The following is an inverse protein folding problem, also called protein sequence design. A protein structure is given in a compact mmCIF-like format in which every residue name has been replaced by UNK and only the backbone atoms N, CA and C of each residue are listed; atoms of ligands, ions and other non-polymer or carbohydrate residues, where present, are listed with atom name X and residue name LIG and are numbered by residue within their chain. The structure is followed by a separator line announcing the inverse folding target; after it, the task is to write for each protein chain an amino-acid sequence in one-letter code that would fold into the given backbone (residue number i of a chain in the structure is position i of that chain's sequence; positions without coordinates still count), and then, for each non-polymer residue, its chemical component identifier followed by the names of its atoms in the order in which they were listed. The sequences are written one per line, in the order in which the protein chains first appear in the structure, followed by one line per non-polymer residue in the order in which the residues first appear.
data_IF_522899420888
#
_entry.id   IF_522899420888
#
_cell.length_a   1.000
_cell.length_b   1.000
_cell.length_c   1.000
_cell.angle_alpha   90.00
_cell.angle_beta   90.00
_cell.angle_gamma   90.00
#
_symmetry.space_group_name_H-M   'P 1'
#
loop_
_entity.id
_entity.type
_entity.pdbx_description
1 polymer ?
#
# COMPACT_ATOMS: atom_id res chain seq x y z
N UNK A 1 7.99 33.05 -6.79
CA UNK A 1 9.18 33.47 -5.59
C UNK A 1 8.06 32.53 -4.74
N UNK A 2 8.97 32.00 -3.69
CA UNK A 2 8.52 30.83 -2.47
C UNK A 2 8.73 31.97 -1.09
N UNK A 3 7.48 31.98 0.02
CA UNK A 3 7.98 32.17 0.89
C UNK A 3 9.05 32.28 1.98
N UNK A 4 9.83 32.25 3.47
CA UNK A 4 10.44 32.01 4.12
C UNK A 4 10.04 30.41 4.78
N UNK A 5 8.91 29.85 4.65
CA UNK A 5 8.36 28.47 4.56
C UNK A 5 8.52 27.24 3.63
N UNK A 6 8.92 27.99 2.40
CA UNK A 6 8.90 27.60 0.75
C UNK A 6 7.11 27.81 0.37
N UNK A 7 6.18 28.45 0.68
CA UNK A 7 5.29 28.65 -0.14
C UNK A 7 5.22 29.20 -0.88
N UNK A 8 4.48 28.67 -2.04
CA UNK A 8 3.88 29.52 -3.23
C UNK A 8 2.56 29.61 -3.17
N UNK A 9 1.71 30.46 -4.25
CA UNK A 9 0.47 30.42 -4.38
C UNK A 9 -0.10 29.38 -4.73
N UNK A 10 0.63 28.50 -5.63
CA UNK A 10 0.02 27.81 -5.90
C UNK A 10 -0.07 26.54 -5.05
N UNK A 11 0.59 26.46 -3.45
CA UNK A 11 0.98 25.30 -2.27
C UNK A 11 -0.41 26.10 -1.69
N UNK A 12 -0.42 27.14 -1.44
CA UNK A 12 -1.88 27.86 -0.50
C UNK A 12 -3.06 27.48 -1.02
N UNK A 13 -3.21 27.67 -2.71
CA UNK A 13 -4.15 27.28 -2.84
C UNK A 13 -4.72 25.89 -2.70
N UNK A 14 -4.07 25.19 -3.08
CA UNK A 14 -4.27 23.74 -3.44
C UNK A 14 -4.60 23.20 -1.54
N UNK A 15 -3.66 23.68 -0.64
CA UNK A 15 -4.07 23.07 0.58
C UNK A 15 -5.09 23.76 1.22
N UNK A 16 -5.84 25.03 0.40
CA UNK A 16 -7.18 25.78 0.80
C UNK A 16 -8.31 24.84 -0.19
N UNK A 17 -8.26 24.25 -1.31
CA UNK A 17 -8.89 23.64 -1.92
C UNK A 17 -9.61 24.67 -3.23
N UNK A 18 -8.85 26.19 -3.17
CA UNK A 18 -9.28 27.00 -3.95
C UNK A 18 -9.26 26.13 -5.66
N UNK A 19 -10.18 25.32 -5.97
CA UNK A 19 -9.92 24.47 -7.46
C UNK A 19 -9.56 25.44 -8.46
N UNK A 20 -10.06 26.66 -8.68
CA UNK A 20 -10.46 27.78 -9.49
C UNK A 20 -9.37 28.98 -9.62
N UNK A 21 -8.97 28.92 -8.09
CA UNK A 21 -7.46 29.94 -8.17
C UNK A 21 -5.86 28.86 -9.28
N UNK A 22 -6.23 27.65 -8.37
CA UNK A 22 -5.19 26.34 -8.69
C UNK A 22 -5.04 26.57 -10.62
N UNK A 23 -6.62 26.11 -10.96
CA UNK A 23 -6.52 25.74 -12.41
C UNK A 23 -6.22 27.17 -12.97
N UNK A 24 -6.52 28.34 -12.89
CA UNK A 24 -6.18 29.87 -12.83
C UNK A 24 -4.36 29.95 -12.89
N UNK A 25 -4.01 29.78 -11.53
CA UNK A 25 -2.34 29.76 -11.60
C UNK A 25 -1.60 28.51 -12.88
N UNK A 26 -2.47 27.22 -12.81
CA UNK A 26 -1.30 26.26 -13.95
C UNK A 26 -1.55 27.07 -15.46
N UNK A 27 -2.56 27.46 -15.97
CA UNK A 27 -3.32 28.12 -17.57
C UNK A 27 -2.19 29.01 -17.57
N UNK A 28 -1.80 29.74 -16.26
CA UNK A 28 -0.98 30.90 -16.50
C UNK A 28 1.01 30.01 -16.49
N UNK A 29 0.98 29.12 -16.28
CA UNK A 29 2.51 28.36 -16.46
C UNK A 29 3.04 29.06 -14.99
N UNK A 30 2.36 28.54 -13.70
CA UNK A 30 2.74 28.62 -12.65
C UNK A 30 3.26 27.05 -12.59
N UNK A 31 4.37 26.85 -11.91
CA UNK A 31 5.47 25.77 -11.58
C UNK A 31 4.42 24.84 -10.48
N UNK A 32 4.51 23.30 -11.18
CA UNK A 32 3.60 22.92 -10.47
C UNK A 32 4.48 21.82 -9.77
N UNK A 33 5.93 21.53 -9.80
CA UNK A 33 6.78 20.76 -9.14
C UNK A 33 7.71 22.12 -8.21
N UNK A 34 6.83 22.60 -7.50
CA UNK A 34 7.53 22.70 -6.41
C UNK A 34 6.71 22.30 -4.97
N UNK A 35 7.71 22.53 -3.99
CA UNK A 35 7.65 21.92 -2.46
C UNK A 35 7.75 22.72 -1.43
N UNK A 36 7.46 22.31 0.14
CA UNK A 36 6.98 23.04 1.26
C UNK A 36 8.75 22.53 1.59
N UNK A 37 8.69 23.29 2.99
CA UNK A 37 10.13 22.93 3.66
C UNK A 37 9.71 21.47 4.46
N UNK A 38 8.54 20.68 4.23
CA UNK A 38 8.28 19.24 4.50
C UNK A 38 8.92 18.42 3.50
N UNK A 39 8.72 18.62 1.87
CA UNK A 39 8.90 18.27 0.58
C UNK A 39 7.68 17.60 0.41
N UNK A 40 6.75 18.53 0.73
CA UNK A 40 4.97 18.38 0.18
C UNK A 40 4.45 19.43 -0.80
N UNK A 41 4.95 18.27 -2.10
CA UNK A 41 4.37 19.33 -3.37
C UNK A 41 2.36 19.69 -3.26
N UNK A 42 2.51 20.23 -4.05
CA UNK A 42 0.48 21.15 -4.02
C UNK A 42 -0.39 19.20 -3.59
N UNK A 43 0.08 18.50 -4.88
CA UNK A 43 -0.64 17.51 -4.71
C UNK A 43 -0.95 16.69 -3.37
N UNK A 44 0.29 16.82 -2.57
CA UNK A 44 0.46 16.68 -1.45
C UNK A 44 -0.89 16.85 -0.51
N UNK A 45 -0.48 18.26 -0.76
CA UNK A 45 -1.69 19.26 0.63
C UNK A 45 -3.02 19.35 0.10
N UNK A 46 -3.34 19.04 -0.95
CA UNK A 46 -4.36 18.24 -1.56
C UNK A 46 -5.40 17.31 -1.44
N UNK A 47 -4.34 16.35 -1.25
CA UNK A 47 -4.84 14.66 -1.02
C UNK A 47 -4.82 14.48 0.56
N UNK A 48 -4.27 15.47 1.33
CA UNK A 48 -4.04 15.56 2.68
C UNK A 48 -5.47 16.05 3.10
N UNK A 49 -6.07 16.89 2.18
CA UNK A 49 -7.55 17.54 2.77
C UNK A 49 -8.58 16.90 1.98
N UNK A 50 -8.01 15.82 1.34
CA UNK A 50 -9.53 15.28 0.38
C UNK A 50 -9.99 16.13 -0.91
N UNK A 51 -9.27 16.75 -1.42
CA UNK A 51 -9.47 18.38 -2.65
C UNK A 51 -9.29 17.48 -3.95
N UNK A 52 -10.13 16.04 -4.23
CA UNK A 52 -10.24 15.62 -5.66
C UNK A 52 -10.51 16.57 -6.65
N UNK A 53 -10.99 17.05 -6.56
CA UNK A 53 -10.74 18.31 -8.01
C UNK A 53 -9.73 19.09 -8.27
N UNK A 54 -9.04 19.44 -7.03
CA UNK A 54 -7.88 20.26 -6.84
C UNK A 54 -6.84 19.09 -7.61
N UNK A 55 -6.75 18.18 -6.83
CA UNK A 55 -5.88 16.76 -7.08
C UNK A 55 -5.96 16.56 -8.93
N UNK A 56 -7.30 16.05 -9.43
CA UNK A 56 -7.42 16.43 -10.78
C UNK A 56 -7.16 17.52 -11.80
N UNK A 57 -7.32 18.66 -11.43
CA UNK A 57 -6.51 20.05 -11.83
C UNK A 57 -4.38 19.80 -12.14
N UNK A 58 -4.24 19.43 -10.53
CA UNK A 58 -3.21 19.18 -10.64
C UNK A 58 -2.33 18.27 -11.44
N UNK A 59 -2.69 17.44 -11.77
CA UNK A 59 -2.53 16.45 -12.39
C UNK A 59 -2.99 16.09 -14.02
N UNK A 60 -4.10 16.89 -14.28
CA UNK A 60 -3.93 17.30 -15.42
C UNK A 60 -2.77 18.32 -16.52
N UNK A 61 -2.31 18.90 -15.03
CA UNK A 61 -1.14 19.60 -15.44
C UNK A 61 0.31 19.39 -15.09
N UNK A 62 -0.04 18.02 -14.96
CA UNK A 62 1.44 17.30 -15.30
C UNK A 62 2.38 16.95 -13.95
N UNK A 63 1.04 17.63 -12.64
CA UNK A 63 1.79 17.22 -11.70
C UNK A 63 2.46 15.62 -11.05
N UNK A 64 3.59 15.52 -10.61
CA UNK A 64 4.05 13.88 -10.72
C UNK A 64 3.54 12.97 -9.46
N UNK A 65 2.87 12.24 -10.37
CA UNK A 65 1.39 11.34 -9.61
C UNK A 65 2.50 10.66 -7.92
N UNK A 66 3.15 10.57 -8.46
CA UNK A 66 4.02 9.55 -7.29
C UNK A 66 5.08 9.80 -6.90
N UNK A 67 5.24 11.49 -6.51
CA UNK A 67 6.19 12.68 -5.76
C UNK A 67 6.11 11.92 -4.19
N UNK A 68 6.94 12.35 -3.67
CA UNK A 68 6.97 11.81 -2.48
C UNK A 68 7.37 12.96 -1.51
N UNK A 69 6.94 13.14 -0.12
CA UNK A 69 7.37 13.60 0.62
C UNK A 69 8.99 13.20 1.39
N UNK A 70 9.12 13.87 2.57
CA UNK A 70 10.71 14.29 3.14
C UNK A 70 10.30 12.39 4.14
N UNK A 71 9.32 12.07 4.17
CA UNK A 71 9.20 10.99 5.07
C UNK A 71 8.91 9.48 3.64
N UNK A 72 8.65 9.88 2.76
CA UNK A 72 8.16 8.85 1.62
C UNK A 72 7.00 8.82 1.05
N UNK A 73 5.92 9.84 1.39
CA UNK A 73 4.68 9.42 1.31
C UNK A 73 4.49 9.98 -0.01
N UNK A 74 3.19 9.27 -0.95
CA UNK A 74 3.01 9.58 -2.06
C UNK A 74 1.33 10.88 -1.68
N UNK A 75 0.70 11.20 -2.71
CA UNK A 75 -0.26 11.47 -2.53
C UNK A 75 -1.96 10.59 -2.13
N UNK A 76 -1.53 9.05 -2.36
CA UNK A 76 -2.20 8.07 -2.33
C UNK A 76 -2.36 7.75 -0.52
N UNK A 77 -0.75 7.74 -0.07
CA UNK A 77 -0.89 7.50 1.20
C UNK A 77 -1.42 8.26 1.80
N UNK A 78 -1.44 9.73 2.14
CA UNK A 78 -2.35 11.02 2.72
C UNK A 78 -4.09 10.21 2.30
N UNK A 79 -4.19 10.13 1.19
CA UNK A 79 -5.37 10.07 1.44
C UNK A 79 -6.16 8.75 1.41
N UNK A 80 -5.43 7.61 1.83
CA UNK A 80 -5.69 6.45 2.19
C UNK A 80 -5.85 6.50 4.08
N UNK A 81 -4.59 7.47 4.41
CA UNK A 81 -4.59 7.39 5.95
C UNK A 81 -6.00 8.48 5.61
N UNK A 82 -6.08 8.90 5.30
CA UNK A 82 -7.30 10.08 5.65
C UNK A 82 -8.53 9.81 5.49
N UNK A 83 -8.84 8.44 4.86
CA UNK A 83 -9.90 7.82 4.58
C UNK A 83 -10.87 8.70 3.29
N UNK A 84 -10.21 8.86 2.15
CA UNK A 84 -10.66 10.00 1.09
C UNK A 84 -10.92 8.66 0.30
N UNK A 85 -11.81 7.80 0.36
CA UNK A 85 -12.11 6.68 -0.62
C UNK A 85 -12.01 7.02 -2.55
N UNK A 86 -13.02 8.49 -2.32
CA UNK A 86 -13.30 8.74 -3.53
C UNK A 86 -11.98 9.25 -4.59
N UNK A 87 -11.30 9.90 -3.38
CA UNK A 87 -10.03 10.42 -4.22
C UNK A 87 -8.67 8.98 -4.54
N UNK A 88 -8.66 8.24 -3.61
CA UNK A 88 -8.05 6.65 -3.32
C UNK A 88 -8.57 6.23 -4.84
N UNK A 89 -9.78 5.86 -5.37
CA UNK A 89 -10.15 5.51 -6.14
C UNK A 89 -9.86 6.03 -7.56
N UNK A 90 -9.93 7.16 -7.65
CA UNK A 90 -9.83 8.46 -9.01
C UNK A 90 -7.90 8.04 -8.89
N UNK A 91 -7.38 8.15 -8.03
CA UNK A 91 -5.71 8.27 -8.16
C UNK A 91 -5.45 7.20 -8.56
N UNK A 92 -5.47 5.35 -8.21
CA UNK A 92 -5.54 4.39 -9.07
C UNK A 92 -6.20 4.70 -10.10
N UNK A 93 -6.95 4.53 -10.47
CA UNK A 93 -8.01 3.76 -11.95
C UNK A 93 -7.80 4.87 -12.58
N UNK A 94 -7.79 6.45 -12.57
CA UNK A 94 -7.99 7.48 -13.55
C UNK A 94 -6.61 7.97 -13.63
N UNK A 95 -6.08 8.03 -12.87
CA UNK A 95 -4.75 8.26 -12.77
C UNK A 95 -2.90 7.42 -12.58
N UNK A 96 -3.34 6.19 -12.98
CA UNK A 96 -2.25 5.37 -12.25
C UNK A 96 -1.50 5.28 -11.28
N UNK A 97 -1.54 5.98 -10.04
CA UNK A 97 -1.02 6.02 -9.14
C UNK A 97 -0.37 4.64 -8.54
N UNK A 98 0.64 4.59 -8.50
CA UNK A 98 1.23 3.57 -7.61
C UNK A 98 0.78 2.91 -6.30
N UNK A 99 0.02 1.85 -6.34
CA UNK A 99 -1.36 1.23 -4.96
C UNK A 99 -0.06 1.10 -3.95
N UNK A 100 0.75 0.08 -4.54
CA UNK A 100 1.54 -0.51 -3.44
C UNK A 100 3.03 0.37 -2.96
N UNK A 101 2.90 1.77 -3.20
CA UNK A 101 4.45 2.14 -3.05
C UNK A 101 4.36 2.40 -1.89
N UNK A 102 5.33 2.25 -1.31
CA UNK A 102 6.58 2.10 0.10
C UNK A 102 6.69 3.19 0.42
N UNK A 103 6.68 3.92 1.86
CA UNK A 103 7.23 4.97 2.41
C UNK A 103 8.49 4.92 2.63
N UNK A 104 9.09 5.84 3.40
CA UNK A 104 10.59 5.40 4.07
C UNK A 104 10.41 4.28 5.37
N UNK A 105 9.08 4.05 5.54
CA UNK A 105 9.24 3.20 6.82
C UNK A 105 8.94 1.55 6.35
N UNK A 106 8.84 1.56 4.87
CA UNK A 106 8.23 0.12 3.80
C UNK A 106 6.67 0.03 3.91
N UNK A 107 6.03 1.03 4.16
CA UNK A 107 4.85 1.37 3.95
C UNK A 107 4.23 1.55 2.85
N UNK A 108 3.14 0.33 2.74
CA UNK A 108 2.26 0.64 1.80
C UNK A 108 1.09 1.83 2.13
N UNK A 109 -0.19 1.99 0.95
CA UNK A 109 -0.99 3.27 1.40
C UNK A 109 -2.16 2.13 1.83
N UNK A 110 -2.59 0.98 2.19
CA UNK A 110 -2.70 -0.26 2.56
C UNK A 110 -2.76 -0.69 4.39
N UNK A 111 -1.46 -0.64 4.36
CA UNK A 111 -0.93 -0.04 5.80
C UNK A 111 -1.55 0.93 6.91
N UNK A 112 -1.46 2.18 5.92
CA UNK A 112 -1.74 3.74 7.05
C UNK A 112 -3.16 3.29 6.80
N UNK A 113 -4.13 2.69 6.10
CA UNK A 113 -5.27 2.75 6.13
C UNK A 113 -5.76 1.99 7.22
N UNK A 114 -5.38 0.70 7.19
CA UNK A 114 -5.81 -0.46 7.88
C UNK A 114 -5.39 0.03 9.29
N UNK A 115 -4.40 1.26 9.45
CA UNK A 115 -3.23 1.68 11.00
C UNK A 115 -4.49 2.93 11.51
N UNK A 116 -5.13 3.47 10.44
CA UNK A 116 -5.76 4.54 10.64
C UNK A 116 -7.54 4.53 10.86
N UNK A 117 -7.90 2.77 10.41
CA UNK A 117 -9.27 2.39 10.63
C UNK A 117 -9.78 2.50 9.50
N UNK A 118 -9.39 2.83 8.20
CA UNK A 118 -10.30 3.44 7.20
C UNK A 118 -11.25 2.54 6.87
N UNK A 119 -11.76 1.38 7.00
CA UNK A 119 -12.70 0.37 6.38
C UNK A 119 -13.22 0.62 5.13
N UNK A 120 -13.67 1.20 4.47
CA UNK A 120 -13.92 1.73 3.02
C UNK A 120 -13.00 2.00 1.90
N UNK A 121 -11.90 2.58 2.57
CA UNK A 121 -10.31 2.25 1.52
C UNK A 121 -9.74 1.45 1.59
N UNK A 122 -9.91 0.51 2.96
CA UNK A 122 -9.20 -0.85 2.69
C UNK A 122 -9.84 -1.66 1.84
N UNK A 123 -11.11 -1.50 1.99
CA UNK A 123 -11.93 -2.33 0.82
C UNK A 123 -11.60 -2.06 -0.64
N UNK A 124 -11.36 -0.58 -0.85
CA UNK A 124 -11.27 -0.22 -2.03
C UNK A 124 -10.04 -0.66 -2.67
N UNK A 125 -8.96 -0.48 -2.31
CA UNK A 125 -7.40 -1.13 -2.28
C UNK A 125 -7.79 -2.59 -2.27
N UNK A 126 -8.06 -3.63 -1.74
CA UNK A 126 -8.30 -5.05 -1.67
C UNK A 126 -8.87 -4.96 -2.93
N UNK A 127 -9.91 -4.30 -3.59
CA UNK A 127 -10.58 -4.54 -4.69
C UNK A 127 -9.75 -4.11 -6.09
N UNK A 128 -8.84 -3.04 -5.31
CA UNK A 128 -8.05 -2.73 -6.73
C UNK A 128 -6.98 -3.63 -6.65
N UNK A 129 -6.78 -5.20 -6.12
CA UNK A 129 -5.57 -5.99 -6.03
C UNK A 129 -4.61 -5.40 -5.26
N UNK A 130 -4.61 -4.48 -4.18
CA UNK A 130 -3.08 -4.05 -3.18
C UNK A 130 -2.73 -5.34 -2.81
N UNK A 131 -1.20 -4.90 -2.54
CA UNK A 131 -0.42 -6.20 -1.95
C UNK A 131 -1.10 -6.41 -0.72
N UNK A 132 -1.70 -7.63 -0.02
CA UNK A 132 -1.51 -8.01 1.32
C UNK A 132 -0.28 -8.53 2.04
N UNK A 133 0.36 -8.65 1.13
CA UNK A 133 1.54 -9.86 2.04
C UNK A 133 2.73 -8.43 2.23
N UNK A 134 2.76 -8.07 1.28
CA UNK A 134 3.61 -6.35 1.76
C UNK A 134 4.07 -6.28 3.55
N UNK A 135 4.97 -6.18 3.37
CA UNK A 135 5.36 -5.68 4.91
C UNK A 135 6.19 -4.74 5.49
N UNK A 136 5.96 -3.68 6.62
CA UNK A 136 6.73 -2.62 6.96
C UNK A 136 8.36 -3.00 7.54
N UNK A 137 9.00 -2.10 7.80
CA UNK A 137 10.33 -2.09 8.45
C UNK A 137 10.17 -3.41 9.59
N UNK A 138 9.07 -3.34 10.38
CA UNK A 138 9.03 -3.89 11.30
C UNK A 138 8.74 -5.58 10.90
N UNK A 139 8.56 -6.00 9.84
CA UNK A 139 8.14 -7.29 9.43
C UNK A 139 6.68 -7.46 9.28
N UNK A 140 5.51 -6.26 9.83
CA UNK A 140 4.16 -6.25 9.89
C UNK A 140 3.59 -6.07 8.57
N UNK A 141 3.30 -7.16 8.33
CA UNK A 141 1.55 -6.52 7.40
C UNK A 141 0.58 -5.55 7.93
N UNK A 142 -0.32 -5.28 6.85
CA UNK A 142 -1.29 -4.19 6.78
C UNK A 142 -2.24 -5.20 8.18
N UNK A 143 -2.95 -6.11 8.14
CA UNK A 143 -3.83 -6.42 9.24
C UNK A 143 -3.04 -6.56 10.05
N UNK A 144 -1.74 -6.56 10.84
CA UNK A 144 -0.91 -6.78 11.90
C UNK A 144 -0.84 -5.62 12.62
N UNK A 145 -0.77 -4.28 11.76
CA UNK A 145 -1.29 -2.70 11.95
C UNK A 145 -2.56 -3.02 12.79
N UNK A 146 -3.73 -3.17 11.92
CA UNK A 146 -5.27 -2.78 12.13
C UNK A 146 -5.18 -3.47 13.36
N UNK A 147 -4.65 -5.26 13.74
CA UNK A 147 -5.32 -5.53 14.84
C UNK A 147 -4.25 -4.49 16.02
N UNK A 148 -3.31 -4.24 15.90
CA UNK A 148 -2.42 -3.29 16.97
C UNK A 148 -2.76 -2.32 16.96
N UNK A 149 -4.15 -1.73 16.53
CA UNK A 149 -4.47 -0.55 16.88
C UNK A 149 -6.10 -0.74 17.24
N UNK A 150 -6.27 -1.70 17.56
CA UNK A 150 -7.52 -2.38 17.79
C UNK A 150 -8.99 -2.16 16.69
N UNK A 151 -8.56 -2.18 15.34
CA UNK A 151 -9.25 -2.02 14.09
C UNK A 151 -10.02 -2.84 13.90
N UNK A 152 -11.43 -3.26 15.15
CA UNK A 152 -11.60 -4.96 14.43
C UNK A 152 -12.37 -4.97 12.94
N UNK A 153 -13.00 -3.85 12.85
CA UNK A 153 -13.87 -3.98 11.43
C UNK A 153 -12.83 -4.38 9.94
N UNK A 154 -12.13 -3.72 10.12
CA UNK A 154 -10.85 -3.42 9.18
C UNK A 154 -10.20 -5.23 9.32
N UNK A 155 -9.81 -5.55 9.86
CA UNK A 155 -9.78 -7.34 10.73
C UNK A 155 -10.51 -7.88 10.07
N UNK A 156 -11.66 -7.79 10.03
CA UNK A 156 -12.53 -8.72 9.65
C UNK A 156 -12.60 -8.43 8.37
N UNK A 157 -12.46 -7.43 7.61
CA UNK A 157 -12.64 -7.37 6.19
C UNK A 157 -11.26 -8.28 5.80
N UNK A 158 -10.16 -7.96 6.54
CA UNK A 158 -9.02 -8.79 5.62
C UNK A 158 -8.91 -10.41 6.27
N UNK A 159 -9.48 -10.42 6.90
CA UNK A 159 -10.15 -12.02 7.16
C UNK A 159 -11.01 -12.78 6.51
N UNK A 160 -12.28 -11.66 5.82
CA UNK A 160 -13.05 -12.63 4.79
C UNK A 160 -12.39 -12.24 3.43
N UNK A 161 -11.28 -11.57 3.03
CA UNK A 161 -10.99 -11.35 1.74
C UNK A 161 -9.69 -11.93 1.63
N UNK A 162 -8.88 -12.36 2.48
CA UNK A 162 -7.62 -13.17 2.32
C UNK A 162 -7.87 -13.98 3.72
N UNK A 163 -8.16 -14.75 3.90
CA UNK A 163 -8.28 -15.70 5.40
C UNK A 163 -6.60 -16.75 6.11
N UNK A 164 -5.61 -16.28 4.71
CA UNK A 164 -4.39 -16.76 5.10
C UNK A 164 -3.40 -15.54 5.45
N UNK A 165 -3.89 -14.18 5.69
CA UNK A 165 -3.41 -13.50 6.46
C UNK A 165 -3.32 -13.54 8.15
N UNK A 166 -3.76 -14.23 8.26
CA UNK A 166 -4.09 -14.75 10.07
C UNK A 166 -3.29 -16.04 9.99
N UNK A 167 -2.76 -17.04 8.90
CA UNK A 167 -2.06 -18.46 9.26
C UNK A 167 -0.69 -17.98 9.59
N UNK A 168 0.06 -17.49 10.65
CA UNK A 168 1.46 -17.57 11.09
C UNK A 168 1.89 -18.57 10.03
N UNK A 169 1.91 -20.40 8.84
CA UNK A 169 2.53 -20.43 8.18
C UNK A 169 2.86 -19.74 6.77
N UNK A 170 3.74 -19.15 7.16
CA UNK A 170 4.88 -19.05 5.73
C UNK A 170 4.88 -20.73 5.60
N UNK A 171 4.31 -21.08 4.68
CA UNK A 171 4.08 -22.04 3.42
C UNK A 171 5.86 -22.40 2.95
N UNK A 172 6.07 -20.97 3.21
CA UNK A 172 8.22 -21.28 2.42
C UNK A 172 8.56 -22.23 3.73
N UNK A 173 8.79 -22.05 5.41
CA UNK A 173 9.16 -22.50 6.24
C UNK A 173 8.85 -23.94 6.02
N UNK A 174 7.85 -25.01 6.09
CA UNK A 174 7.38 -26.00 5.96
C UNK A 174 8.12 -26.50 4.59
N UNK A 175 7.71 -26.19 3.29
CA UNK A 175 8.84 -26.36 2.31
C UNK A 175 10.25 -27.06 2.68
N UNK A 176 10.86 -25.79 3.42
CA UNK A 176 12.45 -26.00 3.75
C UNK A 176 12.64 -27.44 4.57
N UNK A 177 11.75 -27.07 5.31
CA UNK A 177 11.55 -28.11 7.05
C UNK A 177 11.50 -29.86 6.01
N UNK A 178 10.50 -29.96 5.41
CA UNK A 178 10.52 -30.88 4.31
C UNK A 178 11.67 -31.39 3.77
N UNK A 179 12.28 -30.84 2.63
CA UNK A 179 13.86 -31.33 2.35
C UNK A 179 14.91 -31.15 3.10
N UNK A 180 14.76 -30.84 4.49
CA UNK A 180 15.89 -30.91 4.97
C UNK A 180 15.53 -32.08 6.13
N UNK A 181 14.71 -32.65 5.94
CA UNK A 181 14.33 -34.19 6.62
C UNK A 181 14.30 -34.97 5.74
N UNK A 182 14.78 -34.76 4.41
CA UNK A 182 14.67 -36.17 3.52
C UNK A 182 16.11 -36.39 3.32
N UNK A 183 16.86 -35.66 3.60
CA UNK A 183 18.05 -35.63 3.02
C UNK A 183 18.87 -35.94 4.45
N UNK A 184 18.54 -35.81 5.84
CA UNK A 184 18.98 -36.45 7.35
C UNK A 184 19.00 -37.44 7.24
N UNK A 185 17.72 -38.20 6.39
CA UNK A 185 17.13 -39.58 6.63
C UNK A 185 17.88 -40.71 5.88
N UNK A 186 18.69 -40.17 4.63
CA UNK A 186 19.28 -41.28 3.92
C UNK A 186 20.71 -41.38 4.08
N UNK A 187 21.61 -40.86 5.23
CA UNK A 187 23.05 -40.94 5.70
C UNK A 187 23.10 -41.87 6.77
N UNK A 188 21.94 -42.21 7.73
CA UNK A 188 22.40 -42.95 8.66
C UNK A 188 21.29 -44.43 8.76
N UNK A 189 21.29 -44.91 7.80
CA UNK A 189 20.56 -46.41 7.62
C UNK A 189 21.58 -46.61 6.67
N UNK A 190 22.85 -47.35 7.90
CA UNK A 190 24.07 -48.72 7.03
C UNK A 190 23.15 -49.10 6.24
N UNK A 191 24.35 -50.01 5.12
CA UNK A 191 24.35 -50.86 4.29
C UNK A 191 23.43 -52.28 5.99
N UNK A 192 22.46 -52.83 4.97
CA UNK A 192 21.75 -54.13 4.64
C UNK A 192 20.13 -54.20 4.29
N UNK A 193 20.38 -54.68 2.98
CA UNK A 193 19.25 -55.28 1.95
C UNK A 193 17.90 -54.85 2.70
N UNK A 194 17.08 -54.39 1.15
CA UNK A 194 16.18 -55.40 0.80
C UNK A 194 16.06 -54.28 -0.36
N UNK A 195 15.82 -54.39 -1.96
CA UNK A 195 15.17 -54.67 -2.84
C UNK A 195 13.88 -55.50 -3.03
N UNK A 196 13.28 -55.45 -3.89
CA UNK A 196 11.48 -54.40 -4.07
C UNK A 196 10.13 -54.94 -3.86
N UNK A 197 9.61 -54.61 -3.30
CA UNK A 197 8.14 -54.77 -4.16
C UNK A 197 7.19 -53.27 -4.60
N UNK A 198 6.84 -53.45 -5.48
CA UNK A 198 5.61 -52.82 -6.04
C UNK A 198 4.55 -53.69 -6.23
N UNK A 199 3.24 -53.12 -5.44
CA UNK A 199 2.29 -53.60 -5.31
C UNK A 199 1.19 -52.48 -5.78
N UNK A 200 0.05 -53.33 -6.50
CA UNK A 200 -0.94 -52.67 -7.75
C UNK A 200 -2.49 -52.93 -7.37
N UNK A 201 -3.18 -52.04 -7.76
CA UNK A 201 -4.54 -52.79 -7.08
C UNK A 201 -5.26 -52.26 -5.58
N UNK A 202 -6.43 -52.16 -4.78
CA UNK A 202 -7.75 -52.40 -5.11
C UNK A 202 -8.66 -51.60 -5.27
N UNK A 203 -9.60 -51.28 -6.02
CA UNK A 203 -10.84 -50.92 -6.46
C UNK A 203 -12.17 -51.54 -5.64
N UNK A 204 -13.06 -50.53 -4.70
CA UNK A 204 -14.12 -51.04 -4.38
C UNK A 204 -15.14 -49.59 -4.18
N UNK A 205 -16.35 -49.65 -5.29
CA UNK A 205 -16.90 -50.30 -5.62
C UNK A 205 -17.74 -48.68 -6.50
#
# INVERSE_FOLDING_TARGET
MQSSRGWSPLLNAAENGHEGIVSTLLDHHARVDVFDSEGKAALHLAAEHGYKLVCNALLTHKAFINARTMSGLTALHLAAMKGYNDLVWSLITQHHSQKDALTLKKQTPLHLAAEAGQLEVCDTLLQLGADTNATNDAGQKAVHVAAMRNNSEVVKLFLKTSPELVTTADKVRLHKQMETQTDRQTDTAGQSEIRPMIFQFIQIR
#
